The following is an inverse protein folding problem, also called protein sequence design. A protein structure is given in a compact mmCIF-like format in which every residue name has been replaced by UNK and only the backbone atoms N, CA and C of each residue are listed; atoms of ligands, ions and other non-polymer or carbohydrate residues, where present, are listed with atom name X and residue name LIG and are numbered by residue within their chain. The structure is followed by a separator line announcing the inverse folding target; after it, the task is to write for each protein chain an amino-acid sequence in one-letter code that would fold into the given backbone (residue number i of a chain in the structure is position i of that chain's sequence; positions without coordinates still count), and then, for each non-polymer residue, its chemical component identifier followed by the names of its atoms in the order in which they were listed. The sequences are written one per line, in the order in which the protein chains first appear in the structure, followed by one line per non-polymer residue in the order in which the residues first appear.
data_IF_515366292264
#
_entry.id   IF_515366292264
#
_cell.length_a   1.000
_cell.length_b   1.000
_cell.length_c   1.000
_cell.angle_alpha   90.00
_cell.angle_beta   90.00
_cell.angle_gamma   90.00
#
_symmetry.space_group_name_H-M   'P 1'
#
loop_
_entity.id
_entity.type
_entity.pdbx_description
1 polymer ?
#
# COMPACT_ATOMS: atom_id res chain seq x y z
N UNK A 1 19.15 5.51 -35.94
CA UNK A 1 17.75 5.39 -36.03
C UNK A 1 17.60 4.02 -35.25
N UNK A 2 17.05 4.02 -34.22
CA UNK A 2 16.91 2.92 -33.32
C UNK A 2 16.88 3.54 -32.02
N UNK A 3 16.13 4.01 -31.54
CA UNK A 3 15.71 4.36 -30.07
C UNK A 3 14.48 4.70 -29.34
N UNK A 4 13.42 4.45 -29.64
CA UNK A 4 12.51 4.20 -29.56
C UNK A 4 11.68 2.91 -28.57
N UNK A 5 12.71 2.48 -28.32
CA UNK A 5 11.62 0.84 -27.66
C UNK A 5 12.05 0.45 -26.18
N UNK A 6 12.61 1.65 -25.58
CA UNK A 6 12.99 2.00 -24.26
C UNK A 6 12.16 2.47 -23.21
N UNK A 7 11.01 3.24 -23.64
CA UNK A 7 9.90 3.75 -22.96
C UNK A 7 8.94 2.51 -22.18
N UNK A 8 8.23 1.66 -23.08
CA UNK A 8 7.73 0.53 -23.03
C UNK A 8 7.49 -0.04 -21.18
N UNK A 9 8.15 0.17 -20.27
CA UNK A 9 7.86 -0.47 -19.51
C UNK A 9 7.37 0.39 -18.02
N UNK A 10 7.78 1.78 -18.20
CA UNK A 10 7.21 2.95 -16.73
C UNK A 10 5.97 3.23 -17.54
N UNK A 11 5.43 3.16 -18.66
CA UNK A 11 4.01 3.61 -19.12
C UNK A 11 3.20 2.44 -18.52
N UNK A 12 3.32 0.76 -18.56
CA UNK A 12 2.40 -0.19 -18.18
C UNK A 12 2.18 -0.24 -16.74
N UNK A 13 3.15 -0.06 -15.98
CA UNK A 13 2.85 0.21 -14.19
C UNK A 13 1.78 1.56 -13.89
N UNK A 14 2.13 2.62 -14.67
CA UNK A 14 1.14 3.63 -14.03
C UNK A 14 -0.38 3.32 -14.59
N UNK A 15 -0.61 2.45 -16.00
CA UNK A 15 -1.94 2.29 -16.96
C UNK A 15 -2.14 1.41 -15.54
N UNK A 16 -1.13 0.13 -15.02
CA UNK A 16 -2.18 -0.82 -14.01
C UNK A 16 -2.42 -0.30 -13.10
N UNK A 17 -2.19 0.69 -12.63
CA UNK A 17 -2.33 1.54 -10.97
C UNK A 17 -3.65 2.38 -11.06
N UNK A 18 -3.72 2.92 -12.54
CA UNK A 18 -4.91 3.93 -12.80
C UNK A 18 -5.89 3.05 -12.95
N UNK A 19 -6.07 1.90 -13.93
CA UNK A 19 -6.98 0.94 -14.22
C UNK A 19 -7.71 0.66 -13.02
N UNK A 20 -6.89 -0.52 -12.01
CA UNK A 20 -7.09 -0.67 -11.18
C UNK A 20 -7.61 0.12 -9.92
N UNK A 21 -7.28 1.33 -9.56
CA UNK A 21 -7.96 2.49 -8.86
C UNK A 21 -8.99 3.08 -9.88
N UNK A 22 -9.32 2.91 -10.69
CA UNK A 22 -10.88 3.20 -11.63
C UNK A 22 -11.69 2.39 -11.20
N UNK A 23 -11.55 0.74 -11.41
CA UNK A 23 -12.05 -0.83 -11.07
C UNK A 23 -12.61 -0.40 -9.61
N UNK A 24 -11.61 -0.03 -8.79
CA UNK A 24 -12.49 0.28 -7.29
C UNK A 24 -13.10 1.20 -6.83
N UNK A 25 -13.11 2.70 -7.78
CA UNK A 25 -13.96 3.41 -7.63
C UNK A 25 -15.44 3.00 -8.32
N UNK A 26 -15.27 2.67 -9.52
CA UNK A 26 -16.57 1.73 -9.85
C UNK A 26 -17.48 0.93 -9.10
N UNK A 27 -16.70 0.07 -8.52
CA UNK A 27 -17.39 -0.93 -7.45
C UNK A 27 -17.42 -0.47 -6.11
N UNK A 28 -17.14 0.91 -5.74
CA UNK A 28 -17.83 1.50 -4.55
C UNK A 28 -19.02 2.26 -4.96
N UNK A 29 -18.76 2.65 -6.25
CA UNK A 29 -20.07 3.38 -6.90
C UNK A 29 -21.53 2.53 -6.76
N UNK A 30 -20.83 1.15 -7.47
CA UNK A 30 -21.95 -0.05 -7.41
C UNK A 30 -22.41 -0.39 -5.44
N UNK A 31 -21.70 -0.75 -4.96
CA UNK A 31 -21.64 -0.38 -3.24
C UNK A 31 -22.76 0.45 -2.85
N UNK A 32 -22.30 1.94 -3.37
CA UNK A 32 -23.44 3.00 -2.09
C UNK A 32 -24.52 2.90 -3.52
N UNK A 33 -24.92 2.39 -4.80
CA UNK A 33 -25.98 2.66 -5.47
C UNK A 33 -27.12 1.43 -4.80
N UNK A 34 -26.11 0.31 -4.14
CA UNK A 34 -27.12 -1.10 -3.81
C UNK A 34 -27.72 -0.05 -1.58
N UNK A 35 -26.72 0.24 -1.53
CA UNK A 35 -27.17 0.61 0.68
C UNK A 35 -28.32 0.85 0.59
N UNK A 36 -28.84 2.09 -0.07
CA UNK A 36 -29.90 2.63 0.13
C UNK A 36 -31.27 1.95 -0.37
N UNK A 37 -31.54 0.93 -1.24
CA UNK A 37 -32.41 -0.11 -0.84
C UNK A 37 -32.59 -0.87 0.29
N UNK A 38 -31.29 -1.35 0.67
CA UNK A 38 -31.15 -2.31 1.57
C UNK A 38 -31.25 -1.61 3.16
N UNK A 39 -31.51 -0.10 3.06
CA UNK A 39 -31.38 0.43 4.16
C UNK A 39 -33.09 0.64 3.85
N UNK A 40 -34.02 1.32 2.87
CA UNK A 40 -35.11 1.10 2.68
C UNK A 40 -35.68 -0.15 3.52
N UNK A 41 -35.86 -1.23 2.91
CA UNK A 41 -36.18 -2.31 3.13
C UNK A 41 -36.44 -2.48 5.22
N UNK A 42 -34.99 -2.48 5.66
CA UNK A 42 -34.74 -2.34 6.88
C UNK A 42 -35.24 -1.31 7.23
N UNK A 43 -35.88 -0.05 6.93
CA UNK A 43 -36.80 0.51 7.98
C UNK A 43 -38.24 0.48 7.43
N UNK A 44 -38.37 -0.24 6.41
CA UNK A 44 -39.63 -0.70 6.06
C UNK A 44 -40.10 -1.95 7.05
N UNK A 45 -39.06 -2.48 7.69
CA UNK A 45 -39.63 -3.99 8.12
C UNK A 45 -39.68 -3.42 9.63
N UNK A 46 -38.80 -2.30 10.32
CA UNK A 46 -39.03 -1.90 11.59
C UNK A 46 -40.04 -1.03 11.80
N UNK A 47 -40.52 -0.79 10.35
CA UNK A 47 -42.00 0.37 11.03
C UNK A 47 -43.07 -0.51 10.33
N UNK A 48 -42.87 -1.85 10.24
CA UNK A 48 -43.61 -2.70 9.70
C UNK A 48 -44.87 -3.23 10.89
N UNK A 49 -46.12 -2.78 11.24
CA UNK A 49 -46.89 -2.92 12.09
C UNK A 49 -47.61 -4.84 12.05
N UNK A 50 -48.05 -5.11 13.29
CA UNK A 50 -48.50 -6.63 13.10
C UNK A 50 -49.49 -6.46 11.86
N UNK A 51 -49.77 -7.52 11.45
CA UNK A 51 -50.72 -7.81 10.19
C UNK A 51 -52.30 -8.57 11.41
N UNK A 52 -53.65 -7.87 10.93
CA UNK A 52 -55.01 -8.23 11.46
C UNK A 52 -54.57 -9.61 11.28
N UNK A 53 -55.58 -10.42 12.07
CA UNK A 53 -55.77 -11.79 12.40
C UNK A 53 -56.13 -12.27 10.97
N UNK A 54 -55.84 -13.50 9.99
CA UNK A 54 -55.63 -14.00 9.45
C UNK A 54 -55.50 -13.21 8.02
N UNK A 55 -54.44 -12.20 7.56
CA UNK A 55 -54.48 -10.95 6.64
C UNK A 55 -52.76 -11.65 6.66
N UNK A 56 -52.34 -11.54 5.31
CA UNK A 56 -50.94 -11.73 5.19
C UNK A 56 -50.50 -10.78 4.16
N UNK A 57 -49.78 -9.68 4.15
CA UNK A 57 -49.47 -8.66 3.19
C UNK A 57 -47.45 -8.42 3.22
N UNK A 58 -47.25 -8.02 2.19
CA UNK A 58 -45.98 -7.27 2.28
C UNK A 58 -45.54 -5.68 3.15
N UNK A 59 -46.53 -5.52 3.42
CA UNK A 59 -46.86 -3.97 4.10
C UNK A 59 -46.73 -4.30 6.26
N UNK A 60 -47.07 -5.64 6.10
CA UNK A 60 -47.29 -5.93 7.89
C UNK A 60 -46.07 -6.76 8.29
N UNK A 61 -46.00 -7.47 9.52
CA UNK A 61 -45.94 -8.70 10.42
C UNK A 61 -46.58 -9.52 10.84
N UNK A 62 -46.54 -11.13 10.13
CA UNK A 62 -47.39 -11.81 11.14
C UNK A 62 -46.07 -12.50 11.81
N UNK A 63 -47.36 -13.02 12.96
CA UNK A 63 -46.34 -14.46 13.75
C UNK A 63 -46.90 -15.30 14.00
N UNK A 64 -46.00 -16.54 13.56
CA UNK A 64 -46.65 -18.01 13.78
C UNK A 64 -46.09 -19.09 14.69
N UNK A 65 -46.96 -20.08 15.84
CA UNK A 65 -46.17 -20.72 16.53
C UNK A 65 -45.32 -21.83 15.35
N UNK A 66 -44.07 -21.83 15.76
CA UNK A 66 -43.42 -23.21 15.46
C UNK A 66 -42.54 -24.20 16.76
N UNK A 67 -42.55 -25.36 16.23
CA UNK A 67 -41.83 -26.04 17.34
C UNK A 67 -40.21 -26.68 17.17
N UNK A 68 -39.27 -26.28 17.76
CA UNK A 68 -37.94 -26.74 17.31
C UNK A 68 -37.54 -28.36 17.54
N UNK A 69 -36.95 -28.50 15.90
CA UNK A 69 -36.74 -30.08 15.87
C UNK A 69 -35.84 -30.06 16.25
N UNK A 70 -34.32 -29.30 15.70
CA UNK A 70 -33.23 -29.85 16.36
C UNK A 70 -32.00 -28.66 15.93
N UNK A 71 -30.75 -28.52 16.61
CA UNK A 71 -30.13 -27.30 16.11
C UNK A 71 -29.50 -28.09 15.64
N UNK A 72 -28.23 -27.22 14.17
CA UNK A 72 -27.05 -27.47 13.74
C UNK A 72 -26.47 -26.67 14.06
N UNK A 73 -25.00 -26.91 14.07
CA UNK A 73 -23.89 -25.94 13.98
C UNK A 73 -22.84 -26.42 12.64
N UNK A 74 -22.71 -25.58 11.75
CA UNK A 74 -21.72 -26.05 10.73
C UNK A 74 -20.41 -25.28 10.77
N UNK A 75 -19.49 -25.46 11.02
CA UNK A 75 -18.11 -24.96 11.08
C UNK A 75 -18.18 -24.20 9.33
N UNK A 76 -17.89 -23.49 8.85
CA UNK A 76 -17.50 -23.01 6.97
C UNK A 76 -16.03 -22.49 7.30
N UNK A 77 -14.82 -22.72 7.63
CA UNK A 77 -13.44 -22.13 7.57
C UNK A 77 -13.15 -21.43 8.53
N UNK A 78 -13.64 -20.52 8.97
CA UNK A 78 -13.56 -19.60 9.43
C UNK A 78 -14.44 -19.35 10.43
N UNK A 79 -15.76 -18.93 9.91
CA UNK A 79 -17.22 -18.77 10.28
C UNK A 79 -17.83 -20.00 10.89
N UNK A 80 -18.46 -19.89 11.96
CA UNK A 80 -19.89 -20.75 12.49
C UNK A 80 -21.21 -20.56 12.03
N UNK A 81 -21.90 -21.61 11.42
CA UNK A 81 -23.33 -21.40 10.72
C UNK A 81 -23.89 -21.82 11.86
N UNK A 82 -24.96 -21.05 12.48
CA UNK A 82 -26.48 -21.24 13.65
C UNK A 82 -27.51 -22.00 12.94
N UNK A 83 -27.98 -23.20 12.82
CA UNK A 83 -29.17 -23.45 11.88
C UNK A 83 -29.86 -23.88 12.67
N UNK A 84 -31.44 -23.40 12.98
CA UNK A 84 -32.36 -24.11 13.88
C UNK A 84 -32.91 -24.61 12.46
N UNK A 85 -33.78 -25.82 12.96
CA UNK A 85 -34.36 -26.70 12.44
C UNK A 85 -35.98 -26.88 13.03
N UNK A 86 -37.24 -25.67 12.28
CA UNK A 86 -38.32 -25.72 12.59
C UNK A 86 -39.37 -26.43 12.28
N UNK A 87 -40.52 -26.42 12.80
CA UNK A 87 -41.60 -26.91 12.15
C UNK A 87 -43.02 -26.31 12.54
N UNK A 88 -43.06 -25.25 11.77
CA UNK A 88 -44.61 -24.63 11.79
C UNK A 88 -45.88 -25.02 12.50
N UNK A 89 -46.42 -24.67 13.35
CA UNK A 89 -47.47 -25.54 13.70
C UNK A 89 -49.06 -26.05 12.45
N UNK A 90 -49.17 -27.15 12.54
CA UNK A 90 -49.92 -27.56 11.34
C UNK A 90 -49.25 -27.71 10.04
N UNK A 91 -48.04 -27.83 10.15
CA UNK A 91 -47.58 -28.29 9.14
C UNK A 91 -46.20 -29.14 9.14
N UNK A 92 -46.27 -30.05 8.15
CA UNK A 92 -45.48 -31.17 8.55
C UNK A 92 -43.88 -31.16 7.58
N UNK A 93 -44.01 -29.84 6.94
CA UNK A 93 -42.31 -29.73 6.65
C UNK A 93 -41.47 -29.00 7.33
N UNK A 94 -40.04 -29.36 7.98
CA UNK A 94 -39.34 -28.86 8.54
C UNK A 94 -38.52 -27.68 7.77
N UNK A 95 -38.77 -26.58 8.25
CA UNK A 95 -37.90 -25.38 7.74
C UNK A 95 -36.60 -24.93 8.88
N UNK A 96 -35.23 -24.79 7.43
CA UNK A 96 -34.31 -24.58 7.94
C UNK A 96 -33.89 -23.39 7.66
N UNK A 97 -34.11 -22.42 9.20
CA UNK A 97 -33.47 -21.22 9.19
C UNK A 97 -32.00 -20.76 10.07
N UNK A 98 -31.33 -19.82 8.90
CA UNK A 98 -30.25 -19.39 9.55
C UNK A 98 -29.90 -18.34 10.57
N UNK A 99 -29.23 -18.42 12.19
CA UNK A 99 -29.36 -17.62 13.05
C UNK A 99 -28.71 -16.63 12.98
N UNK A 100 -28.29 -15.29 13.27
CA UNK A 100 -27.58 -14.63 12.99
C UNK A 100 -26.36 -14.67 14.29
N UNK A 101 -26.34 -15.37 14.88
CA UNK A 101 -24.99 -15.92 16.06
C UNK A 101 -25.64 -17.07 16.95
N UNK A 102 -25.10 -17.73 17.92
CA UNK A 102 -25.65 -18.26 19.21
C UNK A 102 -26.40 -17.57 20.28
N UNK A 103 -26.49 -16.26 20.27
CA UNK A 103 -27.05 -15.85 21.36
C UNK A 103 -28.37 -14.49 20.72
N UNK A 104 -29.63 -14.53 21.05
CA UNK A 104 -29.75 -14.85 22.12
C UNK A 104 -30.55 -16.33 22.67
N UNK A 105 -31.37 -16.81 21.15
CA UNK A 105 -32.56 -17.61 20.88
C UNK A 105 -31.68 -19.18 20.98
N UNK A 106 -30.64 -19.38 19.52
CA UNK A 106 -30.07 -20.35 19.57
C UNK A 106 -29.44 -21.64 20.61
N UNK A 107 -29.30 -20.76 21.59
CA UNK A 107 -28.21 -21.39 22.75
C UNK A 107 -29.40 -22.01 23.68
N UNK A 108 -30.47 -20.60 23.88
CA UNK A 108 -30.97 -21.17 25.09
C UNK A 108 -32.31 -22.25 24.56
N UNK A 109 -32.42 -22.34 23.46
CA UNK A 109 -33.80 -23.10 22.58
C UNK A 109 -33.11 -24.80 22.89
N UNK A 110 -34.32 -25.56 22.97
CA UNK A 110 -33.94 -27.17 23.10
C UNK A 110 -34.64 -27.37 21.90
N UNK A 111 -34.49 -29.20 21.26
CA UNK A 111 -35.35 -30.04 20.71
C UNK A 111 -36.46 -29.74 21.45
N UNK A 112 -37.99 -29.73 20.94
CA UNK A 112 -39.17 -29.82 21.70
C UNK A 112 -39.58 -28.83 21.83
N UNK A 113 -39.20 -27.37 21.85
CA UNK A 113 -39.44 -25.97 22.75
C UNK A 113 -40.19 -25.06 21.32
N UNK A 114 -41.30 -24.75 21.88
CA UNK A 114 -42.00 -23.77 21.18
C UNK A 114 -41.45 -22.06 20.80
N UNK A 115 -41.24 -22.03 19.95
CA UNK A 115 -40.59 -20.71 19.15
C UNK A 115 -41.63 -19.79 18.45
N UNK A 116 -42.31 -18.62 18.34
CA UNK A 116 -42.51 -17.53 17.83
C UNK A 116 -41.86 -16.84 16.78
N UNK A 117 -41.93 -17.06 15.54
CA UNK A 117 -41.72 -16.98 14.45
C UNK A 117 -42.00 -15.80 13.57
N UNK A 118 -41.52 -14.71 13.51
CA UNK A 118 -41.99 -13.59 12.90
C UNK A 118 -41.19 -13.22 10.86
N UNK A 119 -42.58 -13.51 10.63
CA UNK A 119 -42.64 -13.39 9.18
C UNK A 119 -42.92 -11.54 8.30
N UNK A 120 -41.91 -11.35 7.79
CA UNK A 120 -42.01 -10.60 6.96
C UNK A 120 -41.90 -11.29 5.01
N UNK A 121 -43.19 -10.40 4.19
CA UNK A 121 -43.01 -10.69 2.80
C UNK A 121 -42.61 -12.55 2.55
N UNK A 122 -43.25 -13.10 3.79
CA UNK A 122 -43.25 -14.56 3.55
C UNK A 122 -41.96 -14.95 4.00
N UNK A 123 -40.56 -13.80 4.50
CA UNK A 123 -39.54 -14.61 4.86
C UNK A 123 -39.57 -14.65 6.58
N UNK A 124 -38.91 -15.69 7.33
CA UNK A 124 -38.51 -15.85 8.53
C UNK A 124 -37.62 -14.45 9.01
N UNK A 125 -37.65 -13.53 9.78
CA UNK A 125 -37.37 -12.03 9.85
C UNK A 125 -36.52 -12.76 11.53
N UNK A 126 -37.43 -12.92 12.27
CA UNK A 126 -36.84 -13.00 13.52
C UNK A 126 -37.38 -14.06 14.31
N UNK A 127 -36.83 -14.96 15.14
CA UNK A 127 -37.46 -16.08 16.53
C UNK A 127 -37.39 -15.34 17.73
N UNK A 128 -38.53 -15.73 18.37
CA UNK A 128 -38.90 -15.35 19.53
C UNK A 128 -39.35 -16.29 20.68
N UNK A 129 -37.71 -16.82 21.37
CA UNK A 129 -38.23 -17.69 22.69
C UNK A 129 -38.29 -16.45 23.93
N UNK A 130 -39.69 -16.96 24.66
CA UNK A 130 -39.69 -16.44 25.82
C UNK A 130 -39.77 -14.87 25.59
N UNK A 131 -39.07 -14.08 26.52
CA UNK A 131 -38.68 -12.40 26.45
C UNK A 131 -37.60 -11.99 25.42
N UNK A 132 -36.75 -13.65 24.72
CA UNK A 132 -35.42 -13.17 24.12
C UNK A 132 -36.23 -13.49 22.53
N UNK A 133 -36.01 -11.93 21.63
CA UNK A 133 -36.23 -12.41 20.45
C UNK A 133 -34.26 -12.33 19.73
N UNK A 134 -34.10 -12.66 18.50
CA UNK A 134 -32.78 -13.64 17.88
C UNK A 134 -33.60 -13.09 16.45
N UNK A 135 -32.71 -12.22 15.62
CA UNK A 135 -32.92 -12.35 13.90
C UNK A 135 -32.45 -13.25 13.48
N UNK A 136 -32.67 -13.90 12.27
CA UNK A 136 -32.46 -14.71 11.07
C UNK A 136 -31.30 -13.93 10.31
N UNK A 137 -30.68 -15.04 9.54
CA UNK A 137 -29.34 -14.37 8.28
C UNK A 137 -30.09 -13.50 7.15
N UNK A 138 -31.47 -13.92 7.12
CA UNK A 138 -32.69 -13.92 6.36
C UNK A 138 -33.10 -12.17 6.74
N UNK A 139 -32.63 -11.56 8.35
CA UNK A 139 -33.17 -10.50 8.01
C UNK A 139 -31.96 -9.37 7.88
N UNK A 140 -32.13 -9.07 6.89
CA UNK A 140 -31.38 -7.69 6.46
C UNK A 140 -30.70 -6.47 7.10
N UNK A 141 -31.22 -6.91 8.43
CA UNK A 141 -31.27 -5.52 9.05
C UNK A 141 -29.81 -4.84 9.50
N UNK A 142 -28.68 -5.60 9.35
CA UNK A 142 -27.36 -4.93 9.43
C UNK A 142 -26.57 -4.60 8.24
N UNK A 143 -27.10 -5.35 6.61
CA UNK A 143 -26.52 -5.65 5.15
C UNK A 143 -26.15 -4.11 5.22
N UNK A 144 -26.49 -3.01 5.51
CA UNK A 144 -26.09 -2.16 4.54
C UNK A 144 -25.44 -1.57 5.18
N UNK A 145 -24.94 -1.47 6.42
CA UNK A 145 -23.46 -1.51 7.36
C UNK A 145 -22.39 -1.71 6.53
N UNK A 146 -22.78 -3.27 5.95
CA UNK A 146 -21.40 -3.77 5.12
C UNK A 146 -21.38 -2.95 3.53
N UNK A 147 -22.03 -2.70 3.33
CA UNK A 147 -22.44 -2.31 2.17
C UNK A 147 -21.48 -0.90 1.69
N UNK A 148 -21.80 -0.28 2.79
CA UNK A 148 -21.57 1.19 3.23
C UNK A 148 -20.09 1.03 3.78
N UNK A 149 -19.62 0.73 4.39
CA UNK A 149 -18.50 0.36 4.87
C UNK A 149 -17.45 0.31 3.68
N UNK A 150 -17.96 -1.58 3.08
CA UNK A 150 -17.05 -1.72 2.46
C UNK A 150 -16.84 -0.40 0.96
N UNK A 151 -17.82 -0.35 0.76
CA UNK A 151 -17.72 0.84 -0.06
C UNK A 151 -16.97 2.22 -0.13
N UNK A 152 -17.12 2.47 1.51
CA UNK A 152 -16.17 3.55 1.47
C UNK A 152 -14.86 3.03 2.05
N UNK A 153 -13.74 1.96 1.90
CA UNK A 153 -12.96 1.56 1.92
C UNK A 153 -12.63 1.61 0.87
N UNK A 154 -12.92 0.60 -0.46
CA UNK A 154 -13.11 0.88 -1.69
C UNK A 154 -12.83 2.21 -2.24
N UNK A 155 -13.36 2.79 -2.01
CA UNK A 155 -13.67 4.28 -2.96
C UNK A 155 -12.28 4.94 -2.01
N UNK A 156 -11.88 5.28 -1.02
CA UNK A 156 -10.58 5.70 -0.41
C UNK A 156 -9.90 5.08 -0.61
N UNK A 157 -9.14 3.59 -0.67
CA UNK A 157 -8.25 2.80 -1.42
C UNK A 157 -8.18 3.44 -3.24
N UNK A 158 -9.29 3.07 -3.96
CA UNK A 158 -9.13 3.66 -5.13
C UNK A 158 -8.43 5.21 -5.15
N UNK A 159 -9.10 6.12 -5.00
CA UNK A 159 -8.88 7.04 -4.92
C UNK A 159 -7.48 7.32 -4.85
N UNK A 160 -6.87 6.88 -3.21
CA UNK A 160 -4.68 6.81 -3.15
C UNK A 160 -4.79 5.96 -4.81
N UNK A 161 -4.44 5.06 -4.77
CA UNK A 161 -4.24 4.67 -6.13
C UNK A 161 -4.24 5.12 -7.41
N UNK A 162 -5.52 6.30 -7.70
CA UNK A 162 -5.80 7.24 -8.69
C UNK A 162 -4.56 8.37 -8.79
N UNK A 163 -4.47 8.59 -7.72
CA UNK A 163 -3.94 9.67 -6.74
C UNK A 163 -2.40 9.48 -7.03
N UNK A 164 -2.22 8.26 -7.03
CA UNK A 164 -0.56 7.87 -6.89
C UNK A 164 -0.19 7.56 -8.34
N UNK A 165 -1.06 7.03 -9.44
CA UNK A 165 -1.10 6.74 -10.84
C UNK A 165 -1.20 8.35 -11.17
N UNK A 166 -1.65 9.37 -11.23
CA UNK A 166 -2.00 10.67 -11.66
C UNK A 166 -0.55 11.15 -11.20
N UNK A 167 -0.18 11.18 -9.93
CA UNK A 167 0.97 11.63 -9.84
C UNK A 167 2.43 10.76 -10.39
N UNK A 168 2.17 9.86 -10.75
CA UNK A 168 3.59 9.16 -11.39
C UNK A 168 3.38 9.53 -12.25
N UNK A 169 2.38 9.87 -13.62
CA UNK A 169 2.18 10.28 -14.94
C UNK A 169 2.51 11.58 -14.67
N UNK A 170 2.20 12.44 -14.08
CA UNK A 170 2.41 14.26 -14.34
C UNK A 170 3.83 14.21 -13.74
N UNK A 171 4.04 13.88 -12.14
CA UNK A 171 5.59 14.51 -12.19
C UNK A 171 7.04 13.50 -12.22
N UNK A 172 6.87 12.99 -12.58
CA UNK A 172 7.67 11.46 -12.48
C UNK A 172 8.33 11.63 -14.06
N UNK A 173 8.24 12.16 -15.64
CA UNK A 173 9.43 11.85 -16.42
C UNK A 173 10.76 11.98 -16.32
N UNK A 174 11.00 13.23 -15.28
CA UNK A 174 12.19 13.56 -14.51
C UNK A 174 13.14 13.00 -13.72
N UNK A 175 12.03 12.30 -12.94
CA UNK A 175 13.06 11.70 -11.66
C UNK A 175 12.82 10.55 -11.68
N UNK A 176 14.31 9.69 -12.15
CA UNK A 176 14.60 8.30 -12.15
C UNK A 176 15.06 7.39 -10.81
N UNK A 177 15.33 8.11 -9.70
CA UNK A 177 15.76 8.16 -8.53
C UNK A 177 14.40 8.20 -7.18
N UNK A 178 13.30 8.99 -8.00
CA UNK A 178 12.23 8.76 -6.71
C UNK A 178 12.12 7.98 -6.34
N UNK A 179 12.55 7.37 -4.73
CA UNK A 179 11.91 6.75 -3.98
C UNK A 179 10.30 6.27 -4.14
N UNK A 180 9.96 4.71 -4.15
CA UNK A 180 8.78 4.44 -4.64
C UNK A 180 7.34 5.11 -3.83
N UNK A 181 8.03 5.85 -2.25
CA UNK A 181 7.00 6.11 -1.61
C UNK A 181 5.76 6.52 -1.90
N UNK A 182 5.60 7.63 -3.21
CA UNK A 182 4.43 7.72 -3.86
C UNK A 182 3.45 6.59 -4.59
N UNK A 183 3.93 5.63 -4.61
CA UNK A 183 3.22 4.81 -4.91
C UNK A 183 2.55 3.67 -3.29
N UNK A 184 3.31 3.64 -2.26
CA UNK A 184 2.93 3.57 -1.15
C UNK A 184 1.61 4.61 -0.46
N UNK A 185 2.31 5.79 -0.70
CA UNK A 185 1.52 6.68 0.63
C UNK A 185 -0.01 6.84 0.35
N UNK A 186 -0.31 7.17 -1.28
CA UNK A 186 -1.89 7.06 -1.13
C UNK A 186 -2.51 6.34 -0.95
N UNK A 187 -2.50 5.00 -1.72
CA UNK A 187 -2.68 3.49 -1.25
C UNK A 187 -3.03 3.41 0.49
N UNK A 188 -2.04 3.71 1.07
CA UNK A 188 -1.50 3.21 2.49
C UNK A 188 -2.54 4.24 2.93
N UNK A 189 -2.20 5.66 2.80
CA UNK A 189 -3.44 6.55 3.33
C UNK A 189 -4.75 6.27 2.95
N UNK A 190 -5.39 5.90 2.04
CA UNK A 190 -6.77 5.63 1.60
C UNK A 190 -6.82 4.52 2.49
N UNK A 191 -6.18 3.09 2.55
CA UNK A 191 -6.63 1.82 3.41
C UNK A 191 -6.64 2.32 4.32
N UNK A 192 -5.92 3.17 5.26
CA UNK A 192 -6.18 3.65 6.48
C UNK A 192 -7.41 4.11 6.75
N UNK A 193 -7.65 5.38 5.66
CA UNK A 193 -9.30 5.95 5.80
C UNK A 193 -10.56 5.12 5.91
N UNK A 194 -9.67 4.24 4.81
CA UNK A 194 -10.72 3.00 4.25
C UNK A 194 -11.27 2.30 5.48
N UNK A 195 -9.90 1.53 6.34
CA UNK A 195 -10.57 0.78 7.35
C UNK A 195 -11.24 1.42 8.17
N UNK A 196 -11.12 2.54 9.00
CA UNK A 196 -11.54 3.60 9.49
C UNK A 196 -13.22 3.86 9.15
N UNK A 197 -13.25 3.98 8.09
CA UNK A 197 -14.95 4.31 7.49
C UNK A 197 -15.86 2.55 7.59
N UNK A 198 -15.26 1.70 7.38
CA UNK A 198 -15.18 0.69 7.53
C UNK A 198 -16.26 0.02 9.11
N UNK A 199 -14.99 0.39 9.96
CA UNK A 199 -15.39 0.38 11.17
C UNK A 199 -16.42 1.01 11.89
N UNK A 200 -16.25 2.52 11.47
CA UNK A 200 -17.26 3.42 11.86
C UNK A 200 -18.65 2.87 11.56
N UNK A 201 -18.89 2.28 10.26
CA UNK A 201 -20.17 1.81 9.28
C UNK A 201 -20.55 0.52 10.52
N UNK A 202 -19.74 -0.16 10.95
CA UNK A 202 -19.71 -1.46 12.28
C UNK A 202 -20.17 -1.14 13.27
N UNK A 203 -19.73 0.28 13.77
CA UNK A 203 -20.01 0.18 15.10
C UNK A 203 -21.36 1.50 15.58
N UNK A 204 -21.48 2.57 14.15
CA UNK A 204 -22.51 3.62 14.53
C UNK A 204 -23.86 2.93 14.37
N UNK A 205 -24.68 3.73 14.50
CA UNK A 205 -26.24 3.95 14.88
C UNK A 205 -26.65 4.23 13.76
N UNK A 206 -26.40 5.08 13.24
CA UNK A 206 -26.44 5.85 11.71
C UNK A 206 -25.06 6.58 10.60
N UNK A 207 -25.91 7.11 9.51
CA UNK A 207 -24.93 7.21 8.64
C UNK A 207 -24.41 8.69 9.12
N UNK A 208 -25.06 9.34 9.74
CA UNK A 208 -24.84 10.76 10.25
C UNK A 208 -23.05 10.49 11.59
N UNK A 209 -23.36 9.39 12.23
CA UNK A 209 -22.29 9.06 13.49
C UNK A 209 -20.81 8.23 12.23
N UNK A 210 -21.14 7.92 11.37
CA UNK A 210 -20.13 7.46 10.07
C UNK A 210 -19.46 8.85 9.31
N UNK A 211 -19.97 9.78 9.27
CA UNK A 211 -19.76 11.04 8.94
C UNK A 211 -19.06 11.52 9.80
N UNK A 212 -19.71 11.58 11.08
CA UNK A 212 -18.82 12.53 12.09
C UNK A 212 -17.68 11.88 12.39
N UNK A 213 -17.42 10.33 12.44
CA UNK A 213 -16.36 9.82 13.08
C UNK A 213 -14.85 9.81 11.56
N UNK A 214 -15.27 9.91 10.81
CA UNK A 214 -14.49 10.13 9.51
C UNK A 214 -14.78 11.67 9.25
N UNK A 215 -14.78 12.53 9.69
CA UNK A 215 -14.69 13.76 10.05
C UNK A 215 -13.51 14.04 10.97
N UNK A 216 -13.52 13.56 12.12
CA UNK A 216 -12.61 13.66 13.08
C UNK A 216 -11.42 12.88 12.61
N UNK A 217 -11.29 11.63 11.93
CA UNK A 217 -10.27 11.04 12.07
C UNK A 217 -9.59 11.15 10.58
N UNK A 218 -10.06 12.19 9.68
CA UNK A 218 -9.42 12.40 8.40
C UNK A 218 -8.14 13.70 8.71
N UNK A 219 -8.39 14.54 9.40
CA UNK A 219 -7.13 15.27 9.68
C UNK A 219 -5.79 14.45 10.28
N UNK A 220 -5.63 13.66 11.60
CA UNK A 220 -4.49 12.92 11.48
C UNK A 220 -3.86 12.14 10.76
N UNK A 221 -4.80 11.38 9.97
CA UNK A 221 -4.55 10.29 8.61
C UNK A 221 -3.54 11.22 7.71
N UNK A 222 -4.27 12.63 7.18
CA UNK A 222 -3.26 13.49 5.88
C UNK A 222 -2.64 13.92 6.91
N UNK A 223 -2.39 14.26 8.06
CA UNK A 223 -1.46 14.63 8.89
C UNK A 223 -0.04 13.92 8.55
N UNK A 224 -0.37 12.48 9.27
CA UNK A 224 0.76 11.46 9.48
C UNK A 224 1.53 11.40 7.86
N UNK A 225 0.10 10.85 6.68
CA UNK A 225 0.70 11.14 5.30
C UNK A 225 1.33 12.21 5.17
N UNK A 226 0.94 13.65 5.21
CA UNK A 226 1.82 14.60 4.80
C UNK A 226 3.13 14.65 5.67
N UNK A 227 3.32 14.26 6.90
CA UNK A 227 4.92 14.28 8.03
C UNK A 227 5.40 13.13 7.12
N UNK A 228 5.06 11.76 6.73
CA UNK A 228 5.70 10.78 6.33
C UNK A 228 6.54 11.10 4.94
N UNK A 229 5.50 12.15 4.13
CA UNK A 229 5.95 12.67 2.86
C UNK A 229 7.40 13.51 2.61
N UNK A 230 7.16 14.57 3.83
CA UNK A 230 7.83 15.51 4.06
C UNK A 230 9.40 14.79 4.16
N UNK A 231 9.19 14.11 5.46
CA UNK A 231 10.01 13.91 6.07
C UNK A 231 11.02 12.63 5.03
N UNK A 232 10.18 11.58 4.10
CA UNK A 232 10.82 11.30 2.68
C UNK A 232 11.52 11.86 1.55
N UNK A 233 10.57 12.96 1.52
CA UNK A 233 10.82 14.41 0.54
C UNK A 233 12.43 14.58 0.77
N UNK A 234 12.44 15.15 2.21
CA UNK A 234 13.75 15.86 2.81
C UNK A 234 14.91 14.99 2.90
N UNK A 235 14.61 13.22 3.16
CA UNK A 235 15.93 12.40 3.39
C UNK A 235 16.06 12.30 1.93
N UNK A 236 15.33 11.97 0.10
CA UNK A 236 15.77 12.27 -0.81
C UNK A 236 16.54 12.96 -1.16
N UNK A 237 16.15 14.18 -0.95
CA UNK A 237 16.65 15.68 -1.23
C UNK A 237 18.20 15.56 -0.78
N UNK A 238 18.21 15.43 0.78
CA UNK A 238 19.71 15.59 1.54
C UNK A 238 20.14 13.70 1.11
N UNK A 239 20.01 12.86 0.76
CA UNK A 239 20.94 12.38 0.01
C UNK A 239 21.26 12.39 -1.55
N UNK A 240 20.55 13.47 -2.20
CA UNK A 240 21.02 13.71 -3.68
C UNK A 240 21.74 15.02 -3.52
N UNK A 241 22.17 15.92 -2.30
CA UNK A 241 22.45 16.62 -2.58
C UNK A 241 24.22 16.86 -1.75
N UNK A 242 24.71 17.02 -3.14
CA UNK A 242 26.42 16.85 -3.16
C UNK A 242 27.27 17.89 -2.18
N UNK A 243 26.82 18.76 -1.76
CA UNK A 243 26.98 19.99 -1.49
C UNK A 243 28.04 19.77 -0.04
N UNK A 244 27.39 18.49 1.04
CA UNK A 244 28.64 18.49 1.61
C UNK A 244 29.44 17.21 1.51
N UNK A 245 29.95 16.62 0.20
CA UNK A 245 31.37 16.21 -0.46
C UNK A 245 32.08 17.22 -0.40
N UNK A 246 33.20 17.25 0.63
CA UNK A 246 34.55 17.83 0.85
C UNK A 246 35.88 17.14 0.78
N UNK A 247 36.14 17.61 0.05
CA UNK A 247 37.93 16.96 -0.22
C UNK A 247 38.99 16.65 1.19
N UNK A 248 38.55 15.37 1.42
CA UNK A 248 39.31 14.62 2.68
C UNK A 248 40.76 14.20 2.17
N UNK A 249 42.20 14.77 2.59
CA UNK A 249 43.53 13.91 2.15
C UNK A 249 43.29 13.07 2.72
N UNK A 250 43.58 11.40 1.48
CA UNK A 250 43.64 10.38 2.24
C UNK A 250 44.81 10.17 3.78
N UNK A 251 44.88 9.30 4.53
CA UNK A 251 45.85 9.67 5.86
C UNK A 251 46.59 8.55 5.91
N UNK A 252 46.27 7.23 4.61
CA UNK A 252 47.16 6.53 4.29
C UNK A 252 46.53 5.27 3.37
N UNK A 253 47.04 4.46 3.17
CA UNK A 253 46.21 3.42 1.85
C UNK A 253 44.92 2.55 2.22
N UNK A 254 44.21 3.26 1.20
CA UNK A 254 42.52 2.86 1.73
C UNK A 254 41.97 2.15 0.20
N UNK A 255 41.32 1.32 0.58
CA UNK A 255 40.50 0.66 -0.68
C UNK A 255 39.02 0.72 -0.50
N UNK A 256 38.02 1.32 -1.55
CA UNK A 256 37.09 2.23 -1.62
C UNK A 256 36.39 1.22 -2.79
N UNK A 257 35.24 1.25 -2.61
CA UNK A 257 33.97 0.61 -3.48
C UNK A 257 33.86 1.81 -4.34
N UNK A 258 34.73 1.77 -5.58
CA UNK A 258 34.10 2.70 -6.82
C UNK A 258 34.55 2.13 -8.28
N UNK A 259 33.59 2.63 -8.93
CA UNK A 259 34.12 2.22 -10.70
C UNK A 259 34.22 3.65 -11.10
N UNK A 260 35.10 2.73 -12.21
CA UNK A 260 35.34 4.30 -13.48
C UNK A 260 35.21 3.74 -14.24
N UNK A 261 34.54 5.06 -15.05
CA UNK A 261 33.59 5.15 -16.51
C UNK A 261 34.53 6.02 -17.49
N UNK A 262 34.65 5.52 -18.72
CA UNK A 262 34.84 6.70 -19.09
C UNK A 262 35.35 5.95 -20.69
N UNK A 263 35.61 6.61 -22.07
CA UNK A 263 36.43 6.47 -23.16
C UNK A 263 37.65 6.30 -23.13
N UNK A 264 38.04 5.44 -21.99
CA UNK A 264 39.78 5.36 -21.22
C UNK A 264 40.71 4.88 -21.33
N UNK A 265 41.66 3.82 -21.54
CA UNK A 265 42.20 2.86 -20.84
C UNK A 265 42.55 2.34 -20.06
N UNK A 266 41.91 2.97 -18.76
CA UNK A 266 41.94 2.79 -17.43
C UNK A 266 40.45 2.48 -16.98
N UNK A 267 39.69 2.59 -17.61
CA UNK A 267 38.41 1.99 -17.53
C UNK A 267 38.02 0.76 -17.68
N UNK A 268 38.14 -0.01 -16.94
CA UNK A 268 37.96 -1.97 -16.94
C UNK A 268 37.14 -2.17 -16.37
N UNK A 269 36.06 -3.21 -17.23
CA UNK A 269 34.78 -3.50 -16.57
C UNK A 269 35.25 -4.50 -15.57
N UNK A 270 33.88 -4.44 -14.59
CA UNK A 270 34.67 -5.64 -13.45
C UNK A 270 35.95 -4.94 -12.28
N UNK A 271 36.16 -3.29 -12.69
CA UNK A 271 36.93 -2.55 -11.75
C UNK A 271 36.21 -1.94 -10.79
N UNK A 272 35.73 -2.96 -9.68
CA UNK A 272 34.91 -2.25 -9.12
C UNK A 272 34.91 -1.49 -7.81
N UNK A 273 36.71 -1.41 -7.14
CA UNK A 273 37.39 -0.27 -6.21
C UNK A 273 38.30 0.36 -6.80
N UNK A 274 38.71 1.53 -5.89
CA UNK A 274 39.36 2.42 -6.09
C UNK A 274 40.44 2.60 -4.97
N UNK A 275 41.90 2.21 -4.85
CA UNK A 275 42.84 2.51 -4.23
C UNK A 275 43.54 3.51 -4.13
N UNK A 276 43.22 4.37 -3.04
CA UNK A 276 44.04 5.96 -2.63
C UNK A 276 44.68 5.74 -1.24
N UNK A 277 45.89 7.05 -1.64
CA UNK A 277 46.77 7.17 -0.28
C UNK A 277 47.78 6.58 0.00
N UNK A 278 47.40 5.76 -1.34
CA UNK A 278 49.34 4.97 -1.78
C UNK A 278 49.73 5.51 -2.85
N UNK A 279 50.30 7.02 -2.99
CA UNK A 279 50.16 7.38 -4.45
C UNK A 279 49.51 7.32 -5.22
N UNK A 280 49.34 7.86 -6.53
CA UNK A 280 47.80 8.00 -7.09
C UNK A 280 46.71 7.11 -7.25
N UNK A 281 45.29 7.78 -7.22
CA UNK A 281 44.72 6.76 -7.04
C UNK A 281 44.65 5.88 -8.35
N UNK A 282 44.70 4.07 -7.78
CA UNK A 282 44.25 3.39 -8.99
C UNK A 282 42.39 2.52 -9.33
N UNK A 283 42.43 2.11 -10.19
CA UNK A 283 41.45 1.37 -9.97
C UNK A 283 41.71 -0.19 -10.00
N UNK A 284 41.07 -1.18 -9.43
CA UNK A 284 41.15 -2.63 -9.02
C UNK A 284 39.98 -3.09 -9.19
N UNK A 285 39.90 -4.48 -9.48
CA UNK A 285 38.69 -5.57 -8.87
C UNK A 285 38.74 -6.23 -7.89
N UNK A 286 40.33 -5.93 -7.32
CA UNK A 286 40.57 -6.47 -5.72
C UNK A 286 40.03 -5.40 -4.57
N UNK A 287 39.24 -5.92 -3.86
CA UNK A 287 38.69 -5.48 -2.31
C UNK A 287 39.71 -5.09 -1.38
N UNK A 288 41.25 -5.69 -1.52
CA UNK A 288 42.09 -4.92 -0.65
C UNK A 288 43.26 -4.55 -1.44
N UNK A 289 42.80 -4.18 -2.58
CA UNK A 289 43.63 -3.72 -3.62
C UNK A 289 45.00 -3.92 -3.64
N UNK A 290 45.33 -5.26 -3.32
CA UNK A 290 46.62 -5.52 -3.44
C UNK A 290 46.87 -6.34 -5.13
N UNK A 291 45.93 -6.26 -6.00
CA UNK A 291 46.20 -6.51 -7.34
C UNK A 291 45.54 -6.01 -8.61
N UNK A 292 46.36 -5.90 -9.80
CA UNK A 292 45.47 -5.32 -10.83
C UNK A 292 45.47 -4.12 -10.88
N UNK A 293 46.41 -3.45 -10.43
CA UNK A 293 46.07 -1.74 -10.25
C UNK A 293 46.06 -1.44 -11.44
N UNK A 294 45.43 -0.28 -11.62
CA UNK A 294 45.24 0.37 -13.07
C UNK A 294 45.93 2.00 -12.55
N UNK A 295 46.80 2.79 -12.38
CA UNK A 295 46.61 4.30 -12.34
C UNK A 295 46.03 5.41 -12.84
N UNK A 296 45.37 5.82 -12.43
CA UNK A 296 44.84 6.97 -12.70
C UNK A 296 45.91 8.32 -13.43
N UNK A 297 45.51 9.00 -14.46
CA UNK A 297 46.77 9.59 -15.00
C UNK A 297 46.72 11.30 -14.11
N UNK A 298 47.32 11.82 -14.15
CA UNK A 298 47.62 13.21 -13.40
C UNK A 298 46.89 14.04 -14.40
N UNK A 299 46.47 13.95 -15.60
CA UNK A 299 45.88 14.99 -16.72
C UNK A 299 44.64 14.44 -16.10
N UNK A 300 43.87 13.94 -15.15
CA UNK A 300 42.57 13.40 -14.73
C UNK A 300 42.34 14.95 -13.97
N UNK A 301 41.49 15.11 -14.22
CA UNK A 301 41.16 16.40 -13.51
C UNK A 301 39.50 16.36 -12.77
N UNK A 302 39.43 17.02 -11.75
CA UNK A 302 37.80 17.00 -10.92
C UNK A 302 37.19 18.16 -11.75
N UNK A 303 35.93 18.03 -12.08
CA UNK A 303 35.13 19.03 -12.90
C UNK A 303 33.71 19.36 -11.65
N UNK A 304 33.44 18.64 -11.63
CA UNK A 304 31.90 18.06 -10.42
C UNK A 304 32.13 17.38 -9.70
N UNK A 305 31.11 17.26 -8.94
CA UNK A 305 30.79 16.60 -7.75
C UNK A 305 28.76 16.65 -8.08
N UNK A 306 28.03 15.34 -8.57
CA UNK A 306 26.85 15.02 -8.53
C UNK A 306 26.47 14.46 -8.13
N UNK A 307 24.52 14.11 -7.60
CA UNK A 307 24.14 12.95 -8.01
C UNK A 307 24.24 11.72 -9.08
N UNK A 308 24.02 10.28 -8.86
CA UNK A 308 23.38 9.34 -9.98
C UNK A 308 22.39 10.00 -10.93
N UNK A 309 22.54 10.48 -12.43
CA UNK A 309 21.53 10.96 -13.80
C UNK A 309 20.95 9.67 -14.12
N UNK A 310 19.43 9.44 -14.68
CA UNK A 310 18.96 8.46 -15.35
C UNK A 310 19.75 8.40 -16.13
N UNK A 311 20.67 8.66 -17.30
CA UNK A 311 21.45 8.26 -18.44
C UNK A 311 22.63 7.77 -18.02
N UNK A 312 23.64 7.41 -16.66
CA UNK A 312 23.99 7.13 -15.46
C UNK A 312 23.96 5.51 -15.97
N UNK A 313 25.46 4.70 -16.19
CA UNK A 313 25.02 3.30 -16.29
C UNK A 313 24.05 2.38 -15.01
N UNK A 314 22.85 1.72 -15.63
CA UNK A 314 22.25 1.28 -14.79
C UNK A 314 22.56 0.25 -14.01
N UNK A 315 23.93 -0.08 -13.81
CA UNK A 315 24.46 -1.17 -13.11
C UNK A 315 24.70 -0.46 -11.57
N UNK A 316 25.12 1.17 -11.86
CA UNK A 316 25.45 1.85 -10.29
C UNK A 316 24.30 2.02 -9.81
N UNK A 317 23.08 2.29 -10.00
CA UNK A 317 22.05 2.60 -9.62
C UNK A 317 21.67 1.43 -8.40
N UNK A 318 22.03 -0.04 -9.12
CA UNK A 318 22.07 -1.33 -8.27
C UNK A 318 23.04 -1.05 -7.01
N UNK A 319 24.26 -1.01 -7.16
CA UNK A 319 25.58 -1.14 -6.80
C UNK A 319 25.29 -0.02 -5.23
N UNK A 320 25.04 1.07 -5.81
CA UNK A 320 25.54 2.57 -4.46
C UNK A 320 24.67 2.84 -4.28
N UNK A 321 23.03 2.37 -4.89
CA UNK A 321 21.79 2.51 -4.37
C UNK A 321 21.09 3.98 -4.32
N UNK A 322 21.03 4.80 -2.84
CA UNK A 322 20.23 6.31 -2.84
C UNK A 322 21.78 6.83 -2.43
N UNK A 323 23.16 6.29 -2.38
CA UNK A 323 24.17 7.19 -1.41
C UNK A 323 25.17 6.80 -2.54
N UNK A 324 24.88 6.74 -3.78
CA UNK A 324 25.73 6.96 -4.97
C UNK A 324 25.93 8.19 -5.38
N UNK A 325 27.68 8.68 -5.17
CA UNK A 325 27.73 10.04 -6.06
C UNK A 325 28.81 9.47 -7.32
N UNK A 326 28.28 10.91 -8.26
CA UNK A 326 29.47 10.76 -9.28
C UNK A 326 30.21 11.91 -9.23
N UNK A 327 31.37 11.53 -9.36
CA UNK A 327 32.76 12.81 -9.31
C UNK A 327 33.13 12.65 -10.81
N UNK A 328 32.50 13.67 -11.90
CA UNK A 328 32.68 13.92 -12.91
C UNK A 328 34.20 14.40 -13.41
N UNK A 329 34.99 13.72 -14.07
CA UNK A 329 36.54 13.85 -14.43
C UNK A 329 36.59 14.53 -16.03
N UNK A 330 37.58 15.26 -16.22
CA UNK A 330 38.02 15.26 -17.23
C UNK A 330 39.65 15.01 -17.65
N UNK A 331 39.99 13.82 -18.58
CA UNK A 331 41.15 13.55 -19.42
C UNK A 331 41.46 14.35 -20.69
N UNK A 332 42.10 15.10 -20.47
CA UNK A 332 42.42 15.43 -22.03
C UNK A 332 40.81 16.10 -22.45
N UNK A 333 40.21 15.72 -23.53
CA UNK A 333 39.09 16.20 -24.40
C UNK A 333 38.04 14.65 -23.55
N UNK A 334 38.57 13.65 -23.17
CA UNK A 334 37.49 12.81 -22.50
C UNK A 334 36.97 13.51 -21.24
N UNK A 335 35.37 12.74 -20.84
CA UNK A 335 34.49 12.48 -20.19
C UNK A 335 34.83 11.31 -19.33
N UNK A 336 35.37 11.32 -17.47
CA UNK A 336 35.76 10.53 -17.03
C UNK A 336 34.04 10.08 -15.53
N UNK A 337 33.90 9.49 -15.67
CA UNK A 337 32.94 9.38 -14.52
C UNK A 337 33.84 8.31 -13.68
N UNK A 338 33.58 8.44 -11.89
CA UNK A 338 34.21 7.91 -11.00
C UNK A 338 32.49 7.87 -9.76
N UNK A 339 32.38 7.13 -10.25
CA UNK A 339 30.80 6.58 -9.34
C UNK A 339 31.62 5.81 -7.63
N UNK A 340 30.49 6.37 -6.85
CA UNK A 340 31.26 5.44 -5.13
C UNK A 340 29.95 6.12 -4.15
N UNK A 341 30.08 5.35 -3.16
CA UNK A 341 29.30 5.80 -1.76
C UNK A 341 29.90 7.28 -1.63
N UNK A 342 28.93 7.92 -0.73
CA UNK A 342 28.93 9.06 -0.66
C UNK A 342 29.97 9.50 0.63
N UNK A 343 30.12 8.21 1.63
CA UNK A 343 30.74 8.05 2.42
C UNK A 343 32.32 8.09 2.01
N UNK A 344 32.41 7.54 1.00
CA UNK A 344 33.76 7.50 0.76
C UNK A 344 34.12 8.70 -0.77
N UNK A 345 33.44 9.37 -1.55
CA UNK A 345 33.82 10.45 -2.16
C UNK A 345 34.78 11.58 -1.61
N UNK A 346 34.47 11.97 -0.11
CA UNK A 346 35.52 12.59 0.04
C UNK A 346 37.51 12.38 0.26
N UNK A 347 37.39 10.89 0.65
CA UNK A 347 38.76 10.35 0.13
C UNK A 347 39.04 10.59 -1.06
N UNK A 348 38.17 9.45 -2.00
CA UNK A 348 38.73 10.00 -3.30
C UNK A 348 39.07 11.27 -4.06
N UNK A 349 37.79 12.14 -3.85
CA UNK A 349 38.12 13.84 -4.51
C UNK A 349 39.53 14.32 -3.88
N UNK A 350 40.05 13.96 -2.33
CA UNK A 350 41.22 14.44 -1.88
C UNK A 350 42.43 14.00 -2.36
N UNK A 351 42.08 12.58 -2.81
CA UNK A 351 43.46 11.60 -3.27
C UNK A 351 43.21 12.03 -5.27
N UNK A 352 42.67 12.98 -5.48
CA UNK A 352 42.22 13.00 -6.85
C UNK A 352 43.00 14.63 -6.85
N UNK A 353 42.87 15.84 -6.04
CA UNK A 353 43.37 16.80 -6.05
C UNK A 353 44.33 17.23 -5.11
N UNK A 354 45.09 15.99 -4.35
CA UNK A 354 46.56 16.11 -4.35
C UNK A 354 47.24 16.10 -5.32
N UNK A 355 47.70 17.11 -6.09
CA UNK A 355 49.24 17.27 -6.20
C UNK A 355 50.09 16.40 -6.06
N UNK A 356 50.33 15.24 -6.48
CA UNK A 356 51.85 14.45 -5.94
C UNK A 356 52.90 15.22 -6.02
N UNK A 357 53.43 16.31 -5.11
CA UNK A 357 54.75 16.77 -5.45
C UNK A 357 56.28 16.22 -4.89
N UNK A 358 56.45 14.72 -5.68
CA UNK A 358 57.22 14.29 -5.38
C UNK A 358 57.75 14.33 -6.85
N UNK A 359 58.69 15.29 -6.80
CA UNK A 359 59.74 14.99 -7.35
C UNK A 359 60.88 16.27 -6.56
N UNK A 360 61.44 14.88 -5.61
CA UNK A 360 62.87 15.47 -4.65
C UNK A 360 62.86 13.48 -4.86
N UNK A 361 64.22 13.48 -5.82
CA UNK A 361 64.95 12.13 -5.46
C UNK A 361 65.94 12.74 -4.11
N UNK A 362 66.14 11.55 -3.34
CA UNK A 362 67.43 11.40 -2.73
C UNK A 362 68.40 10.47 -3.55
#
# INVERSE_FOLDING_TARGET
MTDRTRRAPHARKSLLMTGFGLLLVLLSAVLFATAPGVRADQLAYAAATACPAGTQSDSCTTTGPATVVSKKEEQRRTSHMYWLLLTEKGSHSTQRVEMTGPEPVYNAVRAGDEVTLTYWRGEIRAVTFGAAAQQTVGSSTDDWRFFLGSGLFVLLFGLGALWAGWWHRYRYPTATQADAWHLTVGPVAGAALGLLGFLAAGTSGGAGDVSLIMAVGLPPVLMLAVLYTVVRLRRTRRATDPSGVVPVPPTGRRCVPATVRGDVPYSVDGFDHLVVGDGRPAATPDPFGNLARRPLPETLTVQSVRPLRPDDPVAWLSTFKRDGVVIECQDGDRTVLITTARRAAPVILGALLTKTDHQQPR
#
